data_IF_785084871431
#
_entry.id   IF_785084871431
#
_cell.length_a   1.000
_cell.length_b   1.000
_cell.length_c   1.000
_cell.angle_alpha   90.00
_cell.angle_beta   90.00
_cell.angle_gamma   90.00
#
_symmetry.space_group_name_H-M   'P 1'
#
loop_
_entity.id
_entity.type
_entity.pdbx_description
1 polymer ?
#
# COMPACT_ATOMS: atom_id res chain seq x y z
N UNK A 1 -2.64 14.19 6.04
CA UNK A 1 -2.40 13.74 7.70
C UNK A 1 -2.42 14.75 8.52
N UNK A 2 -0.84 15.45 8.64
CA UNK A 2 -0.61 16.07 9.55
C UNK A 2 -1.06 17.71 9.14
N UNK A 3 -0.64 17.78 8.07
CA UNK A 3 -0.99 19.04 7.24
C UNK A 3 -2.30 19.65 7.45
N UNK A 4 -3.56 18.81 7.30
CA UNK A 4 -4.81 18.52 8.43
C UNK A 4 -4.72 18.85 10.04
N UNK A 5 -4.09 17.87 10.36
CA UNK A 5 -3.77 18.14 11.94
C UNK A 5 -3.55 19.99 12.19
N UNK A 6 -2.05 20.22 11.88
CA UNK A 6 -1.98 21.35 11.83
C UNK A 6 -2.87 22.21 11.40
N UNK A 7 -3.55 22.27 10.71
CA UNK A 7 -4.42 23.19 10.40
C UNK A 7 -5.59 23.46 11.34
N UNK A 8 -6.57 22.50 11.93
CA UNK A 8 -7.10 22.30 13.12
C UNK A 8 -6.61 22.74 14.14
N UNK A 9 -5.43 22.35 14.66
CA UNK A 9 -5.04 22.39 16.17
C UNK A 9 -4.27 23.94 15.70
N UNK A 10 -3.80 24.32 15.04
CA UNK A 10 -2.76 25.97 14.92
C UNK A 10 -1.64 25.78 14.84
N UNK A 11 -1.27 24.57 15.16
CA UNK A 11 0.35 24.26 14.92
C UNK A 11 0.61 24.67 13.83
N UNK A 12 1.89 25.59 13.80
CA UNK A 12 3.10 25.28 12.89
C UNK A 12 3.55 23.96 12.45
N UNK A 13 3.11 23.67 11.22
CA UNK A 13 3.86 22.63 10.42
C UNK A 13 5.40 22.10 10.26
N UNK A 14 5.89 23.39 10.25
CA UNK A 14 7.50 23.27 10.34
C UNK A 14 8.27 22.55 11.97
N UNK A 15 7.20 23.02 12.92
CA UNK A 15 7.86 22.38 13.99
C UNK A 15 7.12 21.10 14.62
N UNK A 16 6.19 21.14 13.72
CA UNK A 16 5.50 19.69 13.73
C UNK A 16 6.11 18.20 13.30
N UNK A 17 7.17 18.73 11.88
CA UNK A 17 7.76 17.76 11.18
C UNK A 17 9.47 17.63 11.65
N UNK A 18 9.84 16.73 12.10
CA UNK A 18 11.08 16.44 11.52
C UNK A 18 11.93 15.83 10.52
N UNK A 19 12.98 16.32 10.22
CA UNK A 19 13.50 15.57 8.62
C UNK A 19 14.35 14.67 8.76
N UNK A 20 14.25 14.13 8.02
CA UNK A 20 14.30 12.51 7.52
C UNK A 20 15.77 12.02 7.95
N UNK A 21 16.40 12.98 7.44
CA UNK A 21 17.94 13.03 7.79
C UNK A 21 17.99 12.57 9.32
N UNK A 22 17.27 13.47 10.12
CA UNK A 22 17.97 13.57 11.92
C UNK A 22 16.82 12.40 11.97
N UNK A 23 15.90 11.59 11.79
CA UNK A 23 15.21 11.06 12.41
C UNK A 23 16.14 8.95 11.99
N UNK A 24 17.11 8.58 11.28
CA UNK A 24 17.50 8.02 10.51
C UNK A 24 18.96 7.76 11.32
N UNK A 25 19.37 6.53 11.59
CA UNK A 25 20.47 6.16 11.94
C UNK A 25 21.81 6.70 10.99
N UNK A 26 22.85 7.49 11.58
CA UNK A 26 23.85 8.44 9.88
C UNK A 26 24.10 7.09 9.27
N UNK A 27 24.77 5.73 9.70
CA UNK A 27 24.89 4.97 8.82
C UNK A 27 24.02 4.20 8.03
N UNK A 28 22.88 3.91 8.14
CA UNK A 28 22.07 3.41 7.52
C UNK A 28 21.50 4.07 6.35
N UNK A 29 21.82 5.46 6.65
CA UNK A 29 21.47 6.84 5.52
C UNK A 29 22.42 7.30 5.03
N UNK A 30 23.65 6.89 5.10
CA UNK A 30 24.85 6.98 4.52
C UNK A 30 24.89 5.68 3.52
N UNK A 31 24.22 4.72 3.79
CA UNK A 31 24.11 3.44 2.95
C UNK A 31 22.87 3.46 2.00
N UNK A 32 21.95 3.66 2.51
CA UNK A 32 20.60 4.50 1.61
C UNK A 32 21.09 5.50 0.58
N UNK A 33 21.55 6.71 0.77
CA UNK A 33 22.29 7.79 -0.60
C UNK A 33 23.23 7.17 -1.31
N UNK A 34 24.27 6.62 -0.69
CA UNK A 34 25.39 5.83 -1.34
C UNK A 34 24.84 4.88 -2.42
N UNK A 35 24.29 3.89 -1.89
CA UNK A 35 24.09 2.46 -3.15
C UNK A 35 22.63 2.38 -3.05
N UNK A 36 21.76 2.62 -2.55
CA UNK A 36 20.55 2.94 -3.15
C UNK A 36 20.01 4.05 -4.32
N UNK A 37 20.18 5.41 -3.54
CA UNK A 37 20.06 6.09 -3.79
C UNK A 37 20.67 6.70 -5.39
N UNK A 38 22.18 5.90 -5.49
CA UNK A 38 23.71 6.32 -5.98
C UNK A 38 23.52 7.86 -6.40
N UNK A 39 23.41 8.94 -5.34
CA UNK A 39 23.64 10.50 -5.40
C UNK A 39 25.10 10.64 -4.27
N UNK A 40 25.16 11.44 -4.13
CA UNK A 40 25.69 12.13 -2.79
C UNK A 40 25.20 12.54 -2.11
N UNK A 41 25.48 12.44 -0.84
CA UNK A 41 24.94 13.06 0.16
C UNK A 41 24.19 14.38 0.50
N UNK A 42 25.24 15.17 -0.28
CA UNK A 42 24.84 16.80 -0.31
C UNK A 42 23.90 16.71 -1.27
N UNK A 43 23.42 15.91 -2.77
CA UNK A 43 22.42 16.66 -3.51
C UNK A 43 21.19 15.46 -2.81
N UNK A 44 20.91 14.93 -2.10
CA UNK A 44 20.08 14.40 -1.04
C UNK A 44 19.27 15.07 -0.25
N UNK A 45 17.83 15.73 -1.09
CA UNK A 45 16.63 16.62 -0.25
C UNK A 45 16.24 15.01 0.79
N UNK A 46 15.34 15.58 1.77
CA UNK A 46 14.85 14.67 2.55
C UNK A 46 12.96 14.70 1.69
N UNK A 47 12.66 14.78 0.84
CA UNK A 47 11.96 14.53 -0.62
C UNK A 47 12.57 12.97 -1.10
N UNK A 48 13.68 13.62 -1.78
CA UNK A 48 14.35 12.35 -2.38
C UNK A 48 14.53 11.10 -2.08
N UNK A 49 14.89 10.99 -0.30
CA UNK A 49 14.90 10.15 0.73
C UNK A 49 13.30 9.58 0.54
N UNK A 50 12.07 10.22 0.95
CA UNK A 50 10.96 9.65 1.46
C UNK A 50 10.49 8.96 0.17
N UNK A 51 10.36 9.70 -1.01
CA UNK A 51 10.05 9.27 -2.24
C UNK A 51 10.72 7.82 -2.72
N UNK A 52 11.99 7.25 -2.02
CA UNK A 52 12.58 6.43 -2.43
C UNK A 52 12.38 5.03 -1.23
N UNK A 53 11.85 5.58 -0.07
CA UNK A 53 11.43 4.74 1.16
C UNK A 53 9.98 4.36 0.71
N UNK A 54 9.42 5.13 0.18
CA UNK A 54 8.04 5.04 0.36
C UNK A 54 8.24 4.04 -1.76
N UNK A 55 8.94 4.03 -2.29
CA UNK A 55 8.98 3.70 -3.75
C UNK A 55 9.54 2.12 -2.92
N UNK A 56 10.15 1.89 -2.32
CA UNK A 56 10.57 0.49 -1.61
C UNK A 56 9.72 0.01 -0.60
N UNK A 57 9.43 0.40 -0.30
CA UNK A 57 8.20 0.03 0.68
C UNK A 57 7.31 -0.86 -0.36
N UNK A 58 6.59 0.44 -1.46
CA UNK A 58 5.32 -0.16 -2.07
C UNK A 58 6.18 -1.45 -3.03
N UNK A 59 7.55 -1.42 -3.66
CA UNK A 59 7.84 -2.56 -3.94
C UNK A 59 7.99 -3.83 -3.13
N UNK A 60 8.29 -3.69 -1.68
CA UNK A 60 8.15 -4.98 -0.89
C UNK A 60 7.12 -5.17 -0.34
N UNK A 61 6.14 -4.56 -0.34
CA UNK A 61 4.66 -4.79 -0.25
C UNK A 61 4.29 -5.48 -1.53
N UNK A 62 4.56 -5.14 -3.06
CA UNK A 62 4.17 -5.73 -4.01
C UNK A 62 5.22 -7.25 -4.69
N UNK A 63 5.92 -7.44 -3.91
CA UNK A 63 7.30 -8.17 -3.93
C UNK A 63 6.71 -9.83 -3.33
N UNK A 64 6.57 -9.54 -2.70
CA UNK A 64 5.75 -11.23 -1.92
C UNK A 64 4.24 -11.20 -2.10
N UNK A 65 4.20 -11.74 -3.17
CA UNK A 65 2.88 -12.48 -3.72
C UNK A 65 2.62 -14.13 -3.01
N UNK A 66 1.75 -13.42 -2.05
CA UNK A 66 1.12 -14.50 -0.70
C UNK A 66 0.30 -15.96 -1.73
N UNK A 67 0.47 -17.00 -1.00
CA UNK A 67 -0.01 -18.20 -1.54
C UNK A 67 -1.43 -17.66 -1.43
N UNK A 68 -1.77 -17.43 -3.20
CA UNK A 68 -2.97 -16.67 -3.31
C UNK A 68 -4.25 -17.52 -2.34
N UNK A 69 -4.00 -19.24 -3.07
CA UNK A 69 -4.82 -20.03 -2.39
C UNK A 69 -5.13 -19.96 -1.23
N UNK A 70 -4.00 -20.10 -0.49
CA UNK A 70 -4.24 -20.23 1.08
C UNK A 70 -4.63 -18.56 1.71
N UNK A 71 -4.81 -17.99 1.00
CA UNK A 71 -4.99 -16.76 1.83
C UNK A 71 -6.59 -15.99 1.47
N UNK A 72 -6.85 -16.71 0.51
CA UNK A 72 -8.40 -16.69 -0.02
C UNK A 72 -8.83 -17.42 0.91
N UNK A 73 -8.60 -18.87 0.82
CA UNK A 73 -9.39 -19.94 1.95
C UNK A 73 -9.33 -19.37 3.26
N UNK A 74 -8.09 -18.69 3.65
CA UNK A 74 -8.22 -18.00 4.89
C UNK A 74 -8.91 -17.00 5.65
N UNK A 75 -9.16 -15.64 4.94
CA UNK A 75 -9.60 -15.02 4.73
C UNK A 75 -11.14 -14.66 4.52
N UNK A 76 -10.99 -15.08 2.98
CA UNK A 76 -12.39 -14.33 2.50
C UNK A 76 -13.30 -15.83 2.75
N UNK A 77 -14.30 -15.21 3.87
CA UNK A 77 -15.41 -15.82 4.77
C UNK A 77 -16.35 -15.32 4.47
N UNK A 78 -17.87 -15.87 3.89
CA UNK A 78 -19.02 -15.20 3.90
C UNK A 78 -19.62 -15.15 5.72
N UNK A 79 -19.80 -14.02 5.82
CA UNK A 79 -20.56 -14.02 7.51
C UNK A 79 -22.23 -14.39 6.83
N UNK A 80 -22.14 -15.47 7.42
CA UNK A 80 -23.57 -16.29 7.64
C UNK A 80 -24.49 -15.71 8.80
N UNK A 81 -23.72 -14.65 9.67
CA UNK A 81 -24.69 -14.08 10.43
C UNK A 81 -25.68 -13.29 10.16
N UNK A 82 -25.27 -12.25 9.07
CA UNK A 82 -25.51 -11.69 8.14
C UNK A 82 -27.12 -12.17 7.27
N UNK A 83 -28.30 -11.59 8.02
CA UNK A 83 -29.96 -12.84 7.73
C UNK A 83 -30.37 -11.97 6.33
N UNK A 84 -29.82 -10.43 5.38
CA UNK A 84 -30.08 -10.34 4.68
C UNK A 84 -29.28 -10.97 3.15
N UNK A 85 -29.62 -11.57 2.55
CA UNK A 85 -29.17 -12.48 1.55
C UNK A 85 -28.26 -11.56 0.48
N UNK A 86 -28.48 -10.04 0.38
CA UNK A 86 -28.12 -9.63 -0.98
C UNK A 86 -27.06 -8.40 -0.02
N UNK A 87 -27.51 -8.24 1.37
CA UNK A 87 -26.18 -7.38 2.14
C UNK A 87 -24.88 -8.52 2.18
N UNK A 88 -25.48 -9.81 2.57
CA UNK A 88 -24.35 -10.98 2.59
C UNK A 88 -23.02 -11.11 1.66
N UNK A 89 -24.20 -11.19 0.33
CA UNK A 89 -23.68 -10.93 -1.09
C UNK A 89 -22.49 -9.86 -1.22
N UNK A 90 -22.65 -8.82 -0.98
CA UNK A 90 -22.38 -7.74 -0.99
C UNK A 90 -21.31 -7.23 -0.39
N UNK A 91 -21.18 -7.81 0.88
CA UNK A 91 -20.32 -7.47 1.94
C UNK A 91 -19.23 -8.97 1.73
N UNK A 92 -19.09 -10.10 1.21
CA UNK A 92 -18.30 -11.11 0.83
C UNK A 92 -17.71 -10.26 -0.20
N UNK A 93 -18.17 -9.63 -1.16
CA UNK A 93 -17.04 -9.28 -2.50
C UNK A 93 -16.73 -7.79 -1.78
N UNK A 94 -17.18 -6.69 -0.75
CA UNK A 94 -16.07 -5.88 -0.11
C UNK A 94 -14.84 -6.52 0.73
N UNK A 95 -15.43 -7.80 1.26
CA UNK A 95 -13.99 -8.05 2.16
C UNK A 95 -13.56 -8.48 1.14
N UNK A 96 -13.39 -9.38 -0.13
CA UNK A 96 -12.32 -9.38 -1.05
C UNK A 96 -11.61 -8.33 -1.82
N UNK A 97 -12.43 -7.40 -2.02
CA UNK A 97 -11.27 -5.84 -2.14
C UNK A 97 -10.51 -5.68 -1.24
N UNK A 98 -10.76 -5.57 0.63
CA UNK A 98 -10.17 -5.18 1.37
C UNK A 98 -8.96 -6.28 1.43
N UNK A 99 -9.02 -7.48 1.20
CA UNK A 99 -8.08 -8.43 0.92
C UNK A 99 -7.17 -7.69 0.20
N UNK A 100 -7.83 -7.41 -1.35
CA UNK A 100 -7.19 -7.25 -2.52
C UNK A 100 -5.43 -6.08 -2.12
N UNK A 101 -6.51 -5.12 -1.70
CA UNK A 101 -5.92 -3.81 -0.70
C UNK A 101 -5.06 -4.26 0.19
N UNK A 102 -5.60 -4.91 1.32
CA UNK A 102 -4.67 -5.03 2.67
C UNK A 102 -3.33 -5.87 1.90
N UNK A 103 -3.41 -6.39 1.20
CA UNK A 103 -2.05 -7.46 0.64
C UNK A 103 -1.32 -7.06 -1.12
N UNK A 104 -2.08 -5.79 -0.79
CA UNK A 104 -1.25 -5.22 -2.28
C UNK A 104 -1.10 -5.81 -3.67
N UNK A 105 -1.97 -6.27 -3.63
CA UNK A 105 -2.73 -7.43 -4.71
C UNK A 105 -3.72 -6.17 -5.79
N UNK A 106 -3.50 -5.65 -5.55
CA UNK A 106 -4.37 -4.32 -6.82
C UNK A 106 -3.65 -4.59 -8.28
N UNK A 107 -2.19 -4.81 -8.36
CA UNK A 107 -2.14 -5.38 -10.00
C UNK A 107 -2.35 -6.10 -10.46
N UNK A 108 -2.70 -7.32 -9.38
CA UNK A 108 -3.35 -8.80 -10.11
C UNK A 108 -4.75 -9.09 -9.92
N UNK A 109 -5.27 -8.80 -9.02
CA UNK A 109 -6.75 -8.92 -8.59
C UNK A 109 -7.53 -7.29 -8.59
N UNK A 110 -6.74 -6.34 -8.80
CA UNK A 110 -7.72 -5.28 -8.20
C UNK A 110 -8.61 -4.65 -9.32
N UNK A 111 -9.99 -4.38 -9.58
CA UNK A 111 -10.88 -4.40 -9.92
C UNK A 111 -10.63 -3.15 -11.38
N UNK A 112 -10.26 -1.68 -10.65
CA UNK A 112 -9.54 -0.90 -11.99
C UNK A 112 -10.00 -0.70 -13.00
N UNK A 113 -9.73 -0.14 -14.09
CA UNK A 113 -10.57 0.77 -14.95
C UNK A 113 -10.47 -0.22 -15.90
N UNK A 114 -11.55 -0.88 -16.98
CA UNK A 114 -11.44 -1.67 -18.44
C UNK A 114 -10.36 -1.39 -19.15
N UNK A 115 -10.15 0.16 -19.19
CA UNK A 115 -9.03 1.08 -20.40
C UNK A 115 -7.35 0.81 -19.66
N UNK A 116 -7.03 0.27 -18.26
CA UNK A 116 -6.22 -0.19 -17.87
C UNK A 116 -5.61 -1.65 -18.37
N UNK A 117 -4.06 -1.58 -18.64
CA UNK A 117 -3.42 -3.38 -19.10
C UNK A 117 -3.66 -4.24 -18.22
N UNK A 118 -3.61 -5.20 -18.98
CA UNK A 118 -4.16 -6.59 -18.45
C UNK A 118 -5.82 -6.62 -17.48
N UNK A 119 -6.39 -5.93 -18.03
CA UNK A 119 -8.37 -5.68 -17.03
C UNK A 119 -8.53 -6.93 -17.50
N UNK A 120 -8.42 -7.56 -18.62
CA UNK A 120 -9.28 -9.34 -19.06
C UNK A 120 -8.81 -9.94 -17.66
N UNK A 121 -7.13 -10.22 -17.80
CA UNK A 121 -6.50 -11.21 -16.63
C UNK A 121 -7.04 -10.98 -15.14
N UNK A 122 -6.83 -9.91 -15.08
CA UNK A 122 -6.73 -9.05 -13.74
C UNK A 122 -8.33 -9.79 -13.23
N UNK A 123 -9.88 -9.81 -14.18
CA UNK A 123 -11.03 -10.06 -14.08
C UNK A 123 -11.03 -11.87 -14.08
N UNK A 124 -10.23 -11.84 -15.00
CA UNK A 124 -10.68 -13.76 -14.95
C UNK A 124 -9.88 -14.10 -13.65
N UNK A 125 -8.71 -13.52 -12.82
CA UNK A 125 -8.40 -14.01 -11.77
C UNK A 125 -8.92 -13.93 -10.65
N UNK A 126 -10.09 -12.30 -10.87
CA UNK A 126 -10.63 -12.44 -9.38
C UNK A 126 -11.91 -13.46 -9.57
N UNK A 127 -12.38 -13.89 -10.88
CA UNK A 127 -13.56 -14.66 -10.59
C UNK A 127 -13.22 -16.39 -10.30
N UNK A 128 -11.41 -16.51 -10.17
CA UNK A 128 -11.36 -17.41 -10.24
C UNK A 128 -11.12 -17.72 -8.32
N UNK A 129 -11.25 -16.77 -7.64
CA UNK A 129 -11.02 -16.60 -6.26
C UNK A 129 -12.66 -15.82 -5.50
N UNK A 130 -13.78 -15.71 -6.42
CA UNK A 130 -14.80 -15.31 -5.96
C UNK A 130 -16.05 -16.16 -5.99
#
# INVERSE_FOLDING_TARGET
>A
KIRNRCAVTGEQYEHVVTSIRNSIEPRILDHLVRFVLKKRAADVTDENRGLEITRRCSALQNSHTPDMDQLFKDELKMDLKIEDTEARMVNYFVLFDKIVENHGLGGILGSGRENEPNYDERMKLRCKYL
#
